data_IF_131275822203
#
_entry.id   IF_131275822203
#
_cell.length_a   1.000
_cell.length_b   1.000
_cell.length_c   1.000
_cell.angle_alpha   90.00
_cell.angle_beta   90.00
_cell.angle_gamma   90.00
#
_symmetry.space_group_name_H-M   'P 1'
#
loop_
_entity.id
_entity.type
_entity.pdbx_description
1 polymer ?
#
# COMPACT_ATOMS: atom_id res chain seq x y z
N UNK A 1 -0.50 -10.63 0.33
CA UNK A 1 -1.12 -10.07 1.15
C UNK A 1 -1.60 -10.98 2.09
N UNK A 2 -1.63 -10.91 3.40
CA UNK A 2 -2.55 -11.64 4.33
C UNK A 2 -2.95 -11.19 5.51
N UNK A 3 -4.40 -11.17 5.60
CA UNK A 3 -4.97 -10.97 7.58
C UNK A 3 -4.65 -11.88 8.07
N UNK A 4 -4.60 -11.29 9.33
CA UNK A 4 -4.19 -12.18 10.82
C UNK A 4 -5.56 -12.28 11.63
N UNK A 5 -5.37 -12.65 12.67
CA UNK A 5 -6.63 -13.34 13.25
C UNK A 5 -7.00 -11.77 14.28
N UNK A 6 -5.96 -11.55 14.91
CA UNK A 6 -6.01 -10.20 15.44
C UNK A 6 -6.25 -8.92 14.68
N UNK A 7 -6.60 -9.26 13.36
CA UNK A 7 -7.28 -8.33 12.26
C UNK A 7 -5.66 -7.31 12.01
N UNK A 8 -4.56 -7.65 11.96
CA UNK A 8 -3.42 -6.77 11.77
C UNK A 8 -3.10 -7.74 10.36
N UNK A 9 -2.39 -6.90 9.37
CA UNK A 9 -1.83 -6.73 7.74
C UNK A 9 -0.99 -7.38 7.85
N UNK A 10 -0.23 -8.71 6.99
CA UNK A 10 0.99 -8.61 6.70
C UNK A 10 1.16 -8.43 5.37
N UNK A 11 2.12 -7.75 5.02
CA UNK A 11 2.54 -8.00 3.29
C UNK A 11 3.59 -8.63 2.92
N UNK A 12 3.06 -9.88 2.57
CA UNK A 12 3.60 -11.39 2.14
C UNK A 12 4.44 -11.10 0.97
N UNK A 13 3.17 -10.48 -0.36
CA UNK A 13 3.55 -10.34 -1.84
C UNK A 13 2.52 -9.64 -2.26
N UNK A 14 2.51 -8.38 -3.06
CA UNK A 14 1.64 -7.68 -3.31
C UNK A 14 2.50 -6.85 -4.93
N UNK A 15 1.60 -6.59 -5.84
CA UNK A 15 2.49 -5.26 -7.05
C UNK A 15 1.20 -4.38 -7.05
N UNK A 16 1.86 -2.97 -7.71
CA UNK A 16 1.31 -2.16 -7.68
C UNK A 16 0.33 -1.91 -9.20
N UNK A 17 -0.28 -0.60 -9.23
CA UNK A 17 -0.63 -0.67 -11.12
C UNK A 17 -0.05 -0.44 -11.97
N UNK A 18 -0.23 -1.03 -12.72
CA UNK A 18 0.78 -1.00 -14.12
C UNK A 18 1.72 0.45 -14.32
N UNK A 19 2.36 0.36 -14.44
CA UNK A 19 3.57 1.70 -14.70
C UNK A 19 4.04 1.89 -13.66
N UNK A 20 3.99 1.58 -12.33
CA UNK A 20 4.12 2.01 -10.94
C UNK A 20 5.22 0.89 -10.00
N UNK A 21 6.32 1.20 -9.37
CA UNK A 21 7.05 -0.07 -9.13
C UNK A 21 6.84 0.29 -7.17
N UNK A 22 7.07 -0.13 -6.79
CA UNK A 22 7.36 -0.21 -5.05
C UNK A 22 8.15 0.21 -4.91
N UNK A 23 8.81 1.48 -3.92
CA UNK A 23 9.83 1.26 -3.23
C UNK A 23 10.01 0.80 -1.86
N UNK A 24 11.47 0.33 -1.73
CA UNK A 24 12.29 -0.07 -0.86
C UNK A 24 12.22 0.09 0.45
N UNK A 25 10.87 1.63 0.91
CA UNK A 25 10.27 1.94 2.25
C UNK A 25 8.85 1.71 2.15
N UNK A 26 8.85 0.29 2.70
CA UNK A 26 7.63 -0.65 2.34
C UNK A 26 7.45 -1.02 4.42
N UNK A 27 6.56 -0.56 4.60
CA UNK A 27 6.02 -0.83 5.96
C UNK A 27 4.82 -2.11 6.18
N UNK A 28 5.61 -3.49 5.73
CA UNK A 28 5.14 -4.54 5.05
C UNK A 28 4.48 -5.04 6.42
N UNK A 29 4.26 -4.11 8.23
CA UNK A 29 3.49 -4.92 9.06
C UNK A 29 4.16 -5.85 10.04
N UNK A 30 3.36 -6.58 11.08
CA UNK A 30 1.93 -6.97 11.52
C UNK A 30 1.55 -5.47 11.81
N UNK A 31 0.64 -4.36 11.44
CA UNK A 31 -0.17 -3.64 11.99
C UNK A 31 -1.43 -3.53 11.44
N UNK A 32 -2.35 -2.67 12.07
CA UNK A 32 -3.91 -2.57 11.90
C UNK A 32 -4.17 -2.13 10.18
N UNK A 33 -2.98 -1.38 10.14
CA UNK A 33 -2.73 -1.20 8.48
C UNK A 33 -1.50 -1.12 7.86
N UNK A 34 -1.01 -1.72 6.74
CA UNK A 34 0.07 -1.55 6.18
C UNK A 34 0.21 -0.58 5.37
N UNK A 35 1.30 0.32 4.78
CA UNK A 35 1.55 1.42 4.31
C UNK A 35 2.56 1.32 3.08
N UNK A 36 2.20 1.62 2.07
CA UNK A 36 3.45 1.70 0.98
C UNK A 36 3.04 2.60 0.06
N UNK A 37 4.17 3.28 -0.55
CA UNK A 37 4.26 3.97 -1.86
C UNK A 37 4.97 3.40 -3.03
N UNK A 38 4.37 3.69 -3.91
CA UNK A 38 4.77 3.51 -5.34
C UNK A 38 4.69 4.68 -6.16
N UNK A 39 6.00 4.84 -6.58
CA UNK A 39 6.58 5.69 -7.70
C UNK A 39 6.15 5.15 -8.77
N UNK A 40 5.62 6.27 -9.67
CA UNK A 40 6.39 5.91 -11.28
C UNK A 40 7.24 5.53 -11.86
N UNK A 41 7.32 5.23 -13.12
CA UNK A 41 8.43 4.39 -13.88
C UNK A 41 9.37 5.91 -14.04
N UNK A 42 10.76 6.40 -14.60
CA UNK A 42 11.32 7.45 -14.23
C UNK A 42 10.90 7.86 -15.90
N UNK A 43 10.02 7.77 -16.35
CA UNK A 43 9.47 8.43 -17.86
C UNK A 43 8.17 9.11 -17.37
N UNK A 44 7.42 8.94 -16.66
CA UNK A 44 6.10 8.71 -16.09
C UNK A 44 6.17 10.27 -14.85
N UNK A 45 5.39 11.48 -15.62
CA UNK A 45 5.01 12.80 -14.89
C UNK A 45 4.16 12.77 -13.70
N UNK A 46 3.47 11.63 -13.02
CA UNK A 46 2.33 11.29 -12.33
C UNK A 46 2.70 11.64 -11.04
N UNK A 47 2.42 11.76 -9.91
CA UNK A 47 2.65 11.90 -8.59
C UNK A 47 2.14 10.17 -8.01
N UNK A 48 3.41 10.34 -7.27
CA UNK A 48 3.80 8.80 -6.18
C UNK A 48 2.07 8.14 -5.16
N UNK A 49 1.82 7.24 -5.61
CA UNK A 49 0.55 6.49 -5.22
C UNK A 49 0.98 5.71 -3.45
N UNK A 50 0.22 7.02 -2.59
CA UNK A 50 0.27 6.19 -1.54
C UNK A 50 -0.52 4.91 -1.88
N UNK A 51 -0.65 3.78 -0.78
CA UNK A 51 -1.57 2.87 -0.73
C UNK A 51 -1.61 2.22 1.17
N UNK A 52 -2.77 2.82 1.22
CA UNK A 52 -3.24 2.18 2.56
C UNK A 52 -3.58 0.77 2.80
N UNK A 53 -3.64 -0.80 3.11
CA UNK A 53 -3.73 -1.68 2.85
C UNK A 53 -4.35 -1.89 4.79
N UNK A 54 -5.72 -2.29 4.79
CA UNK A 54 -6.61 -2.96 5.91
C UNK A 54 -6.85 -4.29 5.53
N UNK A 55 -7.82 -5.21 6.77
CA UNK A 55 -8.04 -6.49 6.55
C UNK A 55 -10.02 -5.85 6.60
N UNK A 56 -10.24 -6.44 5.67
CA UNK A 56 -11.91 -5.95 5.40
C UNK A 56 -12.28 -7.58 5.57
N UNK A 57 -13.76 -7.39 5.52
CA UNK A 57 -14.54 -9.38 5.51
C UNK A 57 -14.32 -10.18 4.25
N UNK A 58 -13.69 -9.81 3.47
CA UNK A 58 -13.16 -10.54 2.37
C UNK A 58 -11.76 -10.51 1.75
N UNK A 59 -10.89 -10.28 3.13
CA UNK A 59 -9.54 -10.12 3.27
C UNK A 59 -8.83 -8.71 2.92
N UNK A 60 -7.66 -8.86 2.59
CA UNK A 60 -6.57 -7.41 2.76
C UNK A 60 -7.44 -6.66 1.85
N UNK A 61 -7.58 -5.89 1.75
CA UNK A 61 -7.96 -4.30 0.59
C UNK A 61 -6.91 -3.47 0.92
N UNK A 62 -6.46 -2.73 -0.54
CA UNK A 62 -5.56 -1.86 -0.80
C UNK A 62 -6.69 -0.29 -1.30
N UNK A 63 -6.34 0.43 -0.36
CA UNK A 63 -6.70 1.69 -1.55
C UNK A 63 -5.46 2.71 -1.22
N UNK A 64 -6.52 3.73 -2.66
CA UNK A 64 -5.29 4.55 -2.73
C UNK A 64 -6.04 5.75 -1.81
N UNK A 65 -4.43 6.31 -0.69
CA UNK A 65 -4.95 7.54 -0.03
C UNK A 65 -4.25 8.75 -1.19
N UNK A 66 -5.26 9.87 -1.27
CA UNK A 66 -3.88 11.35 -1.86
C UNK A 66 -3.27 11.36 -0.51
N UNK A 67 -2.33 12.11 -0.97
CA UNK A 67 -1.22 12.79 -0.49
C UNK A 67 -2.07 14.04 0.49
N UNK A 68 -3.09 14.44 1.45
CA UNK A 68 -4.09 15.29 1.86
C UNK A 68 -2.86 15.67 2.99
N UNK A 69 -1.93 16.65 2.66
CA UNK A 69 -1.21 17.57 3.22
C UNK A 69 -2.43 18.34 3.76
N UNK A 70 -2.74 18.04 5.00
CA UNK A 70 -3.40 18.68 6.07
C UNK A 70 -2.41 20.14 6.27
N UNK A 71 -3.18 21.04 6.08
CA UNK A 71 -2.44 22.29 6.60
C UNK A 71 -2.57 22.96 7.66
#
# INVERSE_FOLDING_TARGET
MECRTDGTVFLVSWSPADGFHIDDDVTRGPAAVARLEAEPGDDDEQDDLRYEIRCAADGPRARVVADTDDD
#
